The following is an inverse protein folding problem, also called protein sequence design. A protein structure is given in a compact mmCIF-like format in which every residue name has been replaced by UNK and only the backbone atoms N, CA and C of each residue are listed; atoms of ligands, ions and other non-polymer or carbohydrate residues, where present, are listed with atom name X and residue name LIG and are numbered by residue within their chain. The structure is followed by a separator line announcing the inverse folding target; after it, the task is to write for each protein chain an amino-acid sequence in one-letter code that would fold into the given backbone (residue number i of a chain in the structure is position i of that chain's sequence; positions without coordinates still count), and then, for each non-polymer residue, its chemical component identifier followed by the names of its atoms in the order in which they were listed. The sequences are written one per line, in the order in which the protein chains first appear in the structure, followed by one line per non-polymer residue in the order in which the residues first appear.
data_IF_650816638099
#
_entry.id   IF_650816638099
#
_cell.length_a   1.000
_cell.length_b   1.000
_cell.length_c   1.000
_cell.angle_alpha   90.00
_cell.angle_beta   90.00
_cell.angle_gamma   90.00
#
_symmetry.space_group_name_H-M   'P 1'
#
loop_
_entity.id
_entity.type
_entity.pdbx_description
1 polymer ?
#
# COMPACT_ATOMS: atom_id res chain seq x y z
N UNK A 1 -5.27 -2.82 -9.90
CA UNK A 1 -4.15 -4.62 -9.73
C UNK A 1 -4.38 -5.15 -10.97
N UNK A 2 -5.65 -5.69 -11.54
CA UNK A 2 -6.02 -6.01 -12.53
C UNK A 2 -5.04 -5.59 -14.15
N UNK A 3 -5.19 -4.41 -14.64
CA UNK A 3 -4.43 -3.90 -15.31
C UNK A 3 -3.38 -4.20 -15.54
N UNK A 4 -2.58 -3.59 -14.32
CA UNK A 4 -1.00 -4.11 -14.31
C UNK A 4 -1.19 -5.61 -14.53
N UNK A 5 -1.60 -6.57 -13.50
CA UNK A 5 -1.02 -7.99 -14.36
C UNK A 5 -1.11 -8.45 -15.94
N UNK A 6 -2.14 -7.58 -16.34
CA UNK A 6 -2.68 -7.54 -17.70
C UNK A 6 -1.38 -7.03 -19.02
N UNK A 7 -1.27 -5.76 -17.90
CA UNK A 7 0.60 -5.41 -18.91
C UNK A 7 1.69 -6.00 -18.60
N UNK A 8 1.70 -6.49 -17.32
CA UNK A 8 3.21 -7.60 -16.87
C UNK A 8 3.00 -8.97 -18.12
N UNK A 9 1.57 -9.51 -17.75
CA UNK A 9 0.95 -10.63 -18.90
C UNK A 9 1.84 -10.72 -19.80
N UNK A 10 1.29 -9.17 -20.73
CA UNK A 10 1.51 -9.19 -22.25
C UNK A 10 3.37 -9.67 -22.39
N UNK A 11 3.41 -10.06 -23.46
CA UNK A 11 4.80 -10.12 -24.10
C UNK A 11 5.14 -11.64 -23.05
N UNK A 12 4.75 -12.27 -22.39
CA UNK A 12 5.50 -13.05 -20.93
C UNK A 12 5.36 -14.39 -22.15
N UNK A 13 7.02 -14.54 -22.02
CA UNK A 13 7.33 -16.22 -22.32
C UNK A 13 7.30 -17.35 -21.46
N UNK A 14 6.62 -17.85 -21.29
CA UNK A 14 6.21 -19.39 -20.27
C UNK A 14 7.60 -20.24 -20.21
N UNK A 15 8.22 -20.13 -21.42
CA UNK A 15 9.31 -21.32 -21.06
C UNK A 15 10.98 -20.44 -21.59
N UNK A 16 10.55 -19.33 -21.83
CA UNK A 16 11.67 -18.38 -21.65
C UNK A 16 12.52 -18.33 -23.07
N UNK A 17 14.00 -19.18 -22.84
CA UNK A 17 14.99 -19.70 -23.67
C UNK A 17 14.23 -20.62 -24.65
N UNK A 18 13.61 -21.70 -23.84
CA UNK A 18 12.59 -23.05 -24.55
C UNK A 18 11.93 -23.09 -25.19
N UNK A 19 10.64 -21.54 -24.89
CA UNK A 19 9.72 -21.19 -25.68
C UNK A 19 9.47 -21.07 -27.10
N UNK A 20 8.73 -21.35 -27.61
CA UNK A 20 8.17 -21.12 -29.02
C UNK A 20 7.26 -19.99 -29.17
N UNK A 21 6.81 -19.49 -30.65
CA UNK A 21 5.92 -18.77 -30.41
C UNK A 21 4.34 -18.79 -29.66
N UNK A 22 4.40 -20.28 -29.63
CA UNK A 22 2.64 -20.77 -28.59
C UNK A 22 2.84 -20.22 -27.36
N UNK A 23 4.17 -20.41 -26.67
CA UNK A 23 3.96 -20.21 -25.37
C UNK A 23 4.66 -18.91 -25.29
N UNK A 24 4.04 -17.85 -25.59
CA UNK A 24 4.02 -16.38 -25.21
C UNK A 24 2.82 -16.03 -25.28
N UNK A 25 2.54 -15.33 -24.08
CA UNK A 25 1.04 -15.22 -23.66
C UNK A 25 0.71 -13.80 -24.26
N UNK A 26 -0.09 -13.41 -24.79
CA UNK A 26 -0.84 -12.15 -25.87
C UNK A 26 -2.16 -11.82 -25.06
N UNK A 27 -2.01 -10.28 -24.81
CA UNK A 27 -2.83 -10.05 -23.84
C UNK A 27 -3.26 -8.91 -25.14
N UNK A 28 -4.99 -8.75 -25.23
CA UNK A 28 -5.70 -7.69 -25.98
C UNK A 28 -5.57 -6.49 -24.96
N UNK A 29 -5.18 -5.44 -25.79
CA UNK A 29 -4.43 -3.83 -25.35
C UNK A 29 -6.26 -3.25 -25.05
N UNK A 30 -6.87 -3.44 -25.87
CA UNK A 30 -8.35 -3.24 -25.33
C UNK A 30 -8.83 -3.11 -23.80
N UNK A 31 -8.50 -4.84 -22.95
CA UNK A 31 -8.97 -4.87 -21.64
C UNK A 31 -7.85 -4.04 -20.67
N UNK A 32 -6.78 -3.98 -20.81
CA UNK A 32 -6.17 -2.80 -20.15
C UNK A 32 -6.02 -1.71 -20.81
N UNK A 33 -6.71 -0.78 -21.43
CA UNK A 33 -7.71 0.16 -21.43
C UNK A 33 -8.77 0.73 -20.77
N UNK A 34 -9.43 -0.62 -21.21
CA UNK A 34 -10.66 -0.39 -20.24
C UNK A 34 -10.51 -0.64 -19.01
N UNK A 35 -9.40 -1.27 -18.27
CA UNK A 35 -9.11 -1.15 -16.67
C UNK A 35 -8.49 0.11 -16.40
N UNK A 36 -7.75 1.04 -17.05
CA UNK A 36 -7.06 2.23 -17.04
C UNK A 36 -8.62 3.75 -17.20
N UNK A 37 -9.26 3.27 -18.15
CA UNK A 37 -10.62 4.37 -18.01
C UNK A 37 -11.53 4.22 -16.54
N UNK A 38 -11.09 2.73 -16.35
CA UNK A 38 -12.38 2.72 -15.01
C UNK A 38 -11.27 3.32 -13.37
N UNK A 39 -9.86 2.63 -13.88
CA UNK A 39 -9.15 3.24 -13.10
C UNK A 39 -8.98 4.86 -12.46
N UNK A 40 -8.87 5.44 -13.89
CA UNK A 40 -9.52 7.38 -14.21
C UNK A 40 -10.59 7.62 -13.91
N UNK A 41 -11.49 7.19 -13.82
CA UNK A 41 -13.02 7.64 -13.77
C UNK A 41 -13.56 7.25 -11.48
N UNK A 42 -12.54 6.77 -11.30
CA UNK A 42 -12.84 6.21 -9.76
C UNK A 42 -11.98 6.91 -9.16
N UNK A 43 -10.71 7.02 -9.59
CA UNK A 43 -9.35 7.44 -8.19
C UNK A 43 -10.22 8.72 -8.16
N UNK A 44 -10.09 9.78 -6.68
CA UNK A 44 -8.87 8.73 -5.64
C UNK A 44 -10.19 7.78 -5.01
N UNK A 45 -11.35 7.57 -5.04
CA UNK A 45 -12.07 6.31 -4.55
C UNK A 45 -12.16 5.08 -4.98
N UNK A 46 -12.39 4.14 -3.67
CA UNK A 46 -12.16 2.52 -4.31
C UNK A 46 -13.12 1.92 -5.11
N UNK A 47 -14.38 2.72 -4.55
CA UNK A 47 -15.75 1.82 -4.88
C UNK A 47 -17.08 3.22 -4.41
N UNK A 48 -17.93 2.50 -5.46
CA UNK A 48 -19.21 3.71 -4.92
C UNK A 48 -20.08 3.38 -3.89
N UNK A 49 -18.88 2.21 -2.68
CA UNK A 49 -19.77 2.28 -1.38
C UNK A 49 -18.28 2.86 -0.40
N UNK A 50 -17.68 2.60 -1.00
CA UNK A 50 -15.98 3.22 0.03
C UNK A 50 -15.37 4.12 -1.23
N UNK A 51 -15.37 5.31 -0.23
CA UNK A 51 -15.33 6.77 -0.58
C UNK A 51 -13.22 6.90 -0.69
N UNK A 52 -12.39 6.01 0.42
CA UNK A 52 -11.22 6.01 0.38
C UNK A 52 -10.74 5.15 0.87
N UNK A 53 -9.26 4.35 0.66
CA UNK A 53 -9.16 2.77 1.12
C UNK A 53 -7.12 3.68 1.13
N UNK A 54 -6.71 3.27 2.01
CA UNK A 54 -5.14 3.54 2.02
C UNK A 54 -4.28 2.32 0.98
N UNK A 55 -5.67 1.01 1.05
CA UNK A 55 -4.88 0.05 0.11
C UNK A 55 -4.62 0.74 -1.48
N UNK A 56 -5.24 1.67 -1.69
CA UNK A 56 -4.83 2.23 -3.19
C UNK A 56 -3.63 2.97 -3.16
N UNK A 57 -2.77 3.07 -2.24
CA UNK A 57 -1.53 3.21 -2.24
C UNK A 57 -0.50 1.74 -2.89
N UNK A 58 -1.15 0.70 -2.67
CA UNK A 58 -0.76 -0.64 -3.76
C UNK A 58 -1.03 -0.43 -5.37
N UNK A 59 -2.01 0.43 -5.31
CA UNK A 59 -2.18 0.48 -6.92
C UNK A 59 -1.83 1.96 -7.73
N UNK A 60 -1.39 2.68 -6.95
CA UNK A 60 -0.48 4.15 -7.34
C UNK A 60 0.68 3.96 -7.38
N UNK A 61 1.40 3.14 -6.76
CA UNK A 61 2.94 2.69 -6.53
C UNK A 61 2.81 1.17 -6.94
N UNK A 62 3.81 0.87 -5.78
CA UNK A 62 4.49 -0.83 -5.38
C UNK A 62 3.14 -1.97 -4.72
N UNK A 63 2.90 -2.44 -5.14
CA UNK A 63 3.60 -3.49 -6.15
C UNK A 63 3.01 -3.34 -7.84
N UNK A 64 1.78 -2.56 -8.00
CA UNK A 64 0.89 -2.59 -9.15
C UNK A 64 1.31 -1.65 -9.81
N UNK A 65 2.00 -0.02 -9.70
CA UNK A 65 2.03 1.07 -10.51
C UNK A 65 0.91 0.98 -11.14
N UNK A 66 -0.46 0.57 -11.44
CA UNK A 66 -1.63 0.46 -12.30
C UNK A 66 -2.11 2.27 -12.75
N UNK A 67 -1.53 3.17 -12.15
CA UNK A 67 -2.01 4.47 -12.82
C UNK A 67 -0.48 5.20 -13.54
N UNK A 68 -1.10 5.76 -14.37
CA UNK A 68 0.09 6.55 -15.46
C UNK A 68 -0.30 8.19 -15.54
N UNK A 69 -1.03 8.24 -14.66
CA UNK A 69 -1.25 9.68 -14.87
C UNK A 69 -0.52 10.48 -13.44
N UNK A 70 0.30 11.13 -13.28
CA UNK A 70 0.91 11.64 -12.03
C UNK A 70 -0.19 12.43 -11.54
N UNK A 71 -0.27 13.47 -11.71
CA UNK A 71 -1.69 14.15 -11.08
C UNK A 71 -2.70 13.74 -10.51
N UNK A 72 -3.46 12.53 -10.92
CA UNK A 72 -4.34 11.60 -10.27
C UNK A 72 -3.12 10.47 -9.17
N UNK A 73 -1.91 10.08 -8.99
CA UNK A 73 -1.31 9.62 -8.01
C UNK A 73 -0.80 10.25 -7.39
N UNK A 74 -0.92 11.85 -7.26
CA UNK A 74 -0.22 12.93 -6.24
C UNK A 74 -1.97 13.28 -5.83
N UNK A 75 -2.75 13.08 -6.57
CA UNK A 75 -4.19 13.71 -5.51
C UNK A 75 -4.81 12.33 -4.81
N UNK A 76 -4.94 10.87 -5.48
CA UNK A 76 -4.89 9.91 -4.97
C UNK A 76 -4.07 9.76 -3.58
N UNK A 77 -2.55 10.21 -3.75
CA UNK A 77 -2.01 9.96 -2.63
C UNK A 77 -2.18 11.18 -1.32
N UNK A 78 -2.27 11.95 -1.59
CA UNK A 78 -3.04 13.29 -0.72
C UNK A 78 -4.25 13.29 -0.08
N UNK A 79 -5.14 12.55 -1.05
CA UNK A 79 -6.45 12.30 -0.09
C UNK A 79 -6.20 11.13 0.66
N UNK A 80 -5.43 10.29 0.72
CA UNK A 80 -5.03 9.10 1.93
C UNK A 80 -4.34 9.55 2.87
N UNK A 81 -3.88 10.74 2.87
CA UNK A 81 -2.53 10.85 3.93
C UNK A 81 -3.85 12.37 4.47
N UNK A 82 -4.48 13.20 3.83
CA UNK A 82 -5.28 13.90 4.64
C UNK A 82 -6.26 13.64 5.54
N UNK A 83 -6.89 12.71 4.89
CA UNK A 83 -8.04 11.20 5.79
C UNK A 83 -7.93 10.66 6.31
N UNK A 84 -6.94 9.56 6.10
CA UNK A 84 -6.40 8.39 6.88
C UNK A 84 -4.91 8.58 7.27
N UNK A 85 -4.14 9.17 7.64
CA UNK A 85 -3.10 9.31 8.10
C UNK A 85 -3.63 9.73 9.21
N UNK A 86 -2.24 8.40 10.75
CA UNK A 86 -2.92 8.57 11.48
C UNK A 86 -1.66 8.74 12.43
N UNK A 87 -1.30 9.12 13.79
CA UNK A 87 0.08 9.20 14.29
C UNK A 87 1.48 7.60 14.36
N UNK A 88 0.11 6.43 13.97
CA UNK A 88 1.09 5.07 14.12
C UNK A 88 0.49 4.61 12.51
N UNK A 89 0.79 5.19 11.61
CA UNK A 89 0.61 4.41 10.12
C UNK A 89 -1.03 5.63 9.46
N UNK A 90 -1.45 4.56 8.84
CA UNK A 90 -2.72 4.81 7.83
C UNK A 90 -3.85 4.17 8.19
N UNK A 91 -5.16 4.85 8.45
CA UNK A 91 -6.38 4.03 8.67
C UNK A 91 -6.91 3.11 7.25
N UNK A 92 -7.70 2.04 7.18
CA UNK A 92 -7.54 1.50 5.80
C UNK A 92 -8.41 1.95 5.78
N UNK A 93 -9.97 2.39 5.86
CA UNK A 93 -10.85 3.31 5.37
C UNK A 93 -11.87 3.59 6.34
N UNK A 94 -12.52 4.98 6.24
CA UNK A 94 -13.56 5.35 7.47
C UNK A 94 -14.08 4.34 7.96
N UNK A 95 -14.81 4.30 9.20
CA UNK A 95 -16.10 3.23 9.56
C UNK A 95 -15.51 2.09 9.77
N UNK A 96 -14.06 1.69 9.81
CA UNK A 96 -13.53 0.26 9.71
C UNK A 96 -13.38 -0.09 11.38
N UNK A 97 -14.29 -1.35 11.77
CA UNK A 97 -14.73 -1.98 12.70
C UNK A 97 -13.40 -3.09 13.34
N UNK A 98 -12.64 -3.54 12.28
CA UNK A 98 -11.43 -4.32 12.71
C UNK A 98 -10.91 -4.24 13.78
N UNK A 99 -10.85 -5.27 14.42
CA UNK A 99 -9.71 -4.90 16.02
C UNK A 99 -10.19 -3.74 16.65
N UNK A 100 -11.23 -2.63 16.51
CA UNK A 100 -11.40 -1.98 17.34
C UNK A 100 -12.31 -2.42 18.58
N UNK A 101 -11.86 -1.61 19.69
CA UNK A 101 -12.54 -2.44 20.95
C UNK A 101 -14.04 -2.09 20.72
N UNK A 102 -14.70 -1.83 19.95
CA UNK A 102 -16.57 -1.96 19.79
C UNK A 102 -16.87 -2.77 19.00
N UNK A 103 -15.70 -3.49 18.65
CA UNK A 103 -15.99 -5.17 17.73
C UNK A 103 -16.47 -5.97 18.61
N UNK A 104 -17.26 -6.57 17.89
CA UNK A 104 -17.48 -8.63 17.90
C UNK A 104 -17.08 -9.48 17.33
N UNK A 105 -16.13 -9.67 17.84
CA UNK A 105 -15.32 -11.04 17.10
C UNK A 105 -16.00 -11.79 16.84
N UNK A 106 -17.31 -12.51 17.06
CA UNK A 106 -18.17 -13.42 16.91
C UNK A 106 -18.71 -13.64 15.62
N UNK A 107 -18.79 -12.29 15.09
CA UNK A 107 -19.76 -12.34 13.65
C UNK A 107 -18.57 -11.71 12.71
N UNK A 108 -19.51 -12.04 11.31
CA UNK A 108 -18.64 -12.31 10.11
C UNK A 108 -18.90 -10.98 9.36
N UNK A 109 -20.40 -10.20 10.13
CA UNK A 109 -20.58 -8.73 9.19
C UNK A 109 -21.04 -7.97 10.46
N UNK A 110 -20.68 -6.61 10.10
CA UNK A 110 -21.73 -5.89 10.99
C UNK A 110 -22.49 -5.00 10.09
N UNK A 111 -23.48 -4.98 11.23
CA UNK A 111 -24.74 -3.87 10.91
C UNK A 111 -24.44 -2.49 10.39
N UNK A 112 -25.35 -1.98 9.75
CA UNK A 112 -25.11 -0.66 9.21
C UNK A 112 -24.99 0.60 10.42
N UNK A 113 -25.81 0.26 11.55
CA UNK A 113 -25.46 1.22 13.18
C UNK A 113 -24.45 1.14 13.63
N UNK A 114 -23.46 -0.38 13.22
CA UNK A 114 -21.97 -0.56 14.27
C UNK A 114 -21.37 0.39 13.15
N UNK A 115 -21.15 0.98 11.92
CA UNK A 115 -20.31 1.63 11.31
C UNK A 115 -20.37 2.76 11.77
N UNK A 116 -21.68 3.32 12.23
CA UNK A 116 -20.90 4.56 12.89
C UNK A 116 -20.59 4.61 14.39
N UNK A 117 -20.48 3.68 15.31
CA UNK A 117 -19.54 3.54 16.59
C UNK A 117 -17.98 3.27 16.28
N UNK A 118 -17.85 2.95 14.90
CA UNK A 118 -16.40 2.85 14.48
C UNK A 118 -15.77 3.90 14.28
N UNK A 119 -16.49 5.26 13.68
CA UNK A 119 -16.15 6.20 13.37
C UNK A 119 -15.48 6.88 14.22
N UNK A 120 -13.69 7.51 14.07
CA UNK A 120 -12.16 8.40 14.53
C UNK A 120 -12.08 7.04 15.84
N UNK A 121 -12.36 5.85 16.16
CA UNK A 121 -11.63 5.01 16.96
C UNK A 121 -10.98 3.85 15.92
N UNK A 122 -10.92 3.88 14.84
CA UNK A 122 -10.39 3.09 13.85
C UNK A 122 -9.14 2.60 13.76
N UNK A 123 -8.64 1.31 13.82
CA UNK A 123 -7.42 0.82 13.95
C UNK A 123 -6.07 1.76 13.26
N UNK A 124 -5.05 1.88 13.30
CA UNK A 124 -4.17 2.56 12.47
C UNK A 124 -3.12 1.62 11.99
N UNK A 125 -2.64 1.44 11.21
CA UNK A 125 -2.03 0.10 10.31
C UNK A 125 -0.59 0.82 10.07
N UNK A 126 1.12 0.24 11.21
CA UNK A 126 2.30 0.70 10.60
C UNK A 126 2.18 0.04 8.41
N UNK A 127 1.69 -0.83 8.44
CA UNK A 127 1.77 -1.32 7.26
C UNK A 127 1.92 -0.13 5.95
N UNK A 128 0.86 1.22 6.37
CA UNK A 128 0.98 1.91 5.19
C UNK A 128 2.33 2.88 5.20
N UNK A 129 3.08 2.94 6.11
CA UNK A 129 4.22 3.90 6.57
C UNK A 129 5.24 2.45 5.25
N UNK A 130 5.21 1.95 5.90
CA UNK A 130 6.13 0.68 4.88
C UNK A 130 5.79 0.79 3.67
N UNK A 131 4.57 1.01 2.40
CA UNK A 131 4.17 1.39 1.38
C UNK A 131 4.26 2.84 1.14
N UNK A 132 4.64 4.20 1.51
CA UNK A 132 5.04 5.18 1.62
C UNK A 132 6.28 5.46 1.49
N UNK A 133 6.99 4.86 2.44
CA UNK A 133 8.83 4.19 2.13
C UNK A 133 8.97 3.52 1.18
N UNK A 134 8.09 2.76 0.54
CA UNK A 134 8.52 2.38 -0.67
C UNK A 134 7.86 3.41 -2.16
N UNK A 135 6.92 3.78 -2.05
CA UNK A 135 6.59 4.83 -3.17
C UNK A 135 7.55 6.55 -3.22
N UNK A 136 7.94 6.65 -1.97
CA UNK A 136 9.01 7.58 -2.25
C UNK A 136 10.55 7.16 -2.76
N UNK A 137 10.89 6.20 -2.35
CA UNK A 137 11.93 5.24 -2.38
C UNK A 137 11.73 5.23 -4.18
N UNK A 138 11.20 4.66 -4.78
CA UNK A 138 10.96 4.49 -6.30
C UNK A 138 10.95 6.16 -6.86
N UNK A 139 10.24 6.98 -6.51
CA UNK A 139 10.47 8.42 -7.06
C UNK A 139 12.04 8.97 -6.89
N UNK A 140 12.39 8.61 -5.93
CA UNK A 140 14.04 9.09 -5.18
C UNK A 140 13.69 10.20 -4.40
N UNK A 141 12.73 10.11 -3.83
CA UNK A 141 12.30 10.89 -2.75
C UNK A 141 13.34 10.51 -1.41
N UNK A 142 14.79 11.12 -0.82
CA UNK A 142 15.64 10.46 0.00
C UNK A 142 14.74 11.32 1.14
N UNK A 143 14.37 12.66 1.23
CA UNK A 143 13.59 13.26 2.18
C UNK A 143 12.54 12.55 2.70
N UNK A 144 11.37 12.68 2.07
CA UNK A 144 10.13 11.47 2.33
C UNK A 144 10.34 10.36 2.88
N UNK A 145 11.37 9.43 2.28
CA UNK A 145 11.82 8.40 3.02
C UNK A 145 11.96 8.17 4.46
N UNK A 146 13.24 9.30 4.57
CA UNK A 146 14.10 9.73 5.47
C UNK A 146 12.65 9.59 6.73
N UNK A 147 11.88 10.95 6.78
CA UNK A 147 10.57 11.23 7.07
C UNK A 147 10.13 9.97 7.69
N UNK A 148 9.29 9.27 6.99
CA UNK A 148 8.00 8.31 7.04
C UNK A 148 8.95 6.92 7.47
N UNK A 149 10.66 6.65 7.24
CA UNK A 149 11.44 5.59 7.80
C UNK A 149 11.82 5.55 9.54
N UNK A 150 11.70 7.11 9.96
CA UNK A 150 11.72 7.56 11.70
C UNK A 150 10.70 7.57 12.16
N UNK A 151 9.32 7.88 11.27
CA UNK A 151 7.94 7.69 11.90
C UNK A 151 7.70 6.35 12.34
N UNK A 152 8.00 5.35 11.60
CA UNK A 152 7.92 4.01 11.78
C UNK A 152 9.00 3.19 12.69
N UNK A 153 9.90 3.90 12.74
CA UNK A 153 10.91 3.39 13.68
C UNK A 153 10.19 3.62 15.09
N UNK A 154 9.56 4.77 15.57
CA UNK A 154 9.43 4.87 16.57
C UNK A 154 7.77 4.09 17.26
N UNK A 155 7.36 3.43 16.48
CA UNK A 155 6.21 2.31 15.97
C UNK A 155 6.27 1.13 15.83
N UNK A 156 7.55 1.18 16.18
CA UNK A 156 7.82 -0.29 15.93
C UNK A 156 8.38 -0.86 17.07
N UNK A 157 8.17 -2.05 17.22
CA UNK A 157 8.25 -3.24 18.76
C UNK A 157 9.18 -3.39 18.59
N UNK A 158 10.09 -3.46 19.29
CA UNK A 158 11.52 -4.06 19.87
C UNK A 158 11.40 -5.75 20.71
N UNK A 159 12.05 -6.74 19.94
CA UNK A 159 12.37 -7.67 20.50
C UNK A 159 13.01 -7.89 21.36
N UNK A 160 13.17 -9.15 22.42
CA UNK A 160 14.37 -9.32 23.93
C UNK A 160 15.45 -9.54 23.17
N UNK A 161 15.82 -9.78 21.48
CA UNK A 161 16.83 -9.72 20.38
C UNK A 161 17.40 -8.37 20.40
N UNK A 162 16.41 -6.97 20.15
CA UNK A 162 16.74 -6.22 20.22
C UNK A 162 16.36 -5.79 18.99
N UNK A 163 15.40 -6.99 17.67
CA UNK A 163 15.18 -7.18 16.49
C UNK A 163 13.90 -5.71 16.28
N UNK A 164 14.09 -5.38 15.60
CA UNK A 164 12.55 -4.17 15.23
C UNK A 164 11.66 -4.88 14.10
N UNK A 165 10.40 -4.71 14.99
CA UNK A 165 9.37 -5.62 14.61
C UNK A 165 8.28 -4.54 14.47
N UNK A 166 7.86 -4.97 12.81
CA UNK A 166 6.55 -3.47 12.48
C UNK A 166 4.82 -4.70 12.92
N UNK A 167 4.20 -4.33 13.66
CA UNK A 167 3.07 -4.72 14.32
C UNK A 167 1.83 -4.51 12.95
N UNK A 168 0.85 -5.77 13.58
CA UNK A 168 -0.49 -5.60 12.39
C UNK A 168 -0.91 -4.15 12.40
N UNK A 169 -1.94 -3.46 14.00
CA UNK A 169 -2.22 -2.56 13.54
C UNK A 169 -2.03 -1.83 15.17
N UNK A 170 -2.51 -0.74 15.30
CA UNK A 170 -2.51 0.16 16.88
C UNK A 170 -4.21 0.51 16.97
N UNK A 171 -4.93 -0.32 18.22
CA UNK A 171 -5.93 0.33 18.52
C UNK A 171 -6.57 1.26 19.70
N UNK A 172 -7.42 2.20 20.05
CA UNK A 172 -7.20 2.55 20.92
C UNK A 172 -7.91 1.74 22.23
N UNK A 173 -7.38 1.71 23.71
CA UNK A 173 -7.39 1.26 24.96
C UNK A 173 -8.93 1.31 24.87
N UNK A 174 -9.71 0.02 25.30
CA UNK A 174 -11.61 -0.31 25.69
C UNK A 174 -11.67 0.88 26.57
N UNK A 175 -11.09 1.53 27.63
CA UNK A 175 -11.51 2.46 28.64
C UNK A 175 -11.01 3.80 28.29
N UNK A 176 -10.74 3.87 27.28
CA UNK A 176 -10.38 5.18 26.85
C UNK A 176 -10.59 5.48 25.72
N UNK A 177 -11.84 5.07 25.19
CA UNK A 177 -12.62 5.09 23.93
C UNK A 177 -13.56 6.46 23.78
N UNK A 178 -14.01 6.53 24.74
CA UNK A 178 -15.07 7.83 25.59
C UNK A 178 -14.52 9.19 24.79
N UNK A 179 -13.14 8.86 25.48
CA UNK A 179 -11.99 10.37 25.34
C UNK A 179 -11.67 10.34 23.75
N UNK A 180 -11.62 9.48 23.32
CA UNK A 180 -11.33 9.90 21.63
C UNK A 180 -12.41 9.72 20.67
N UNK A 181 -13.79 9.41 21.08
CA UNK A 181 -14.58 10.12 20.55
C UNK A 181 -14.69 11.56 20.82
N UNK A 182 -14.80 12.20 21.81
CA UNK A 182 -14.76 13.50 22.65
C UNK A 182 -13.47 14.30 21.86
N UNK A 183 -12.44 13.99 21.59
CA UNK A 183 -11.22 14.28 20.84
C UNK A 183 -10.22 13.81 20.21
N UNK A 184 -10.34 13.08 18.63
CA UNK A 184 -10.04 12.58 17.97
C UNK A 184 -8.32 12.09 17.65
N UNK A 185 -7.68 11.41 17.66
CA UNK A 185 -6.37 11.43 17.76
C UNK A 185 -5.31 11.59 19.08
N UNK A 186 -6.21 12.06 19.99
CA UNK A 186 -5.91 12.57 21.42
C UNK A 186 -5.31 11.15 22.39
N UNK A 187 -5.49 9.96 22.73
CA UNK A 187 -5.32 9.11 22.70
C UNK A 187 -4.50 8.11 22.41
N UNK A 188 -3.47 7.75 23.35
CA UNK A 188 -2.16 6.44 23.02
C UNK A 188 -3.07 5.21 22.70
N UNK A 189 -2.21 4.58 21.61
CA UNK A 189 -2.90 3.18 20.91
C UNK A 189 -2.16 2.33 21.79
N UNK A 190 -2.76 0.98 21.44
CA UNK A 190 -2.59 -0.37 22.24
C UNK A 190 -1.77 -0.91 20.79
N UNK A 191 -0.53 -1.92 20.73
CA UNK A 191 -0.31 -3.02 19.83
C UNK A 191 -1.28 -3.78 19.95
N UNK A 192 -2.53 -3.86 18.70
CA UNK A 192 -3.03 -5.31 18.43
C UNK A 192 -3.16 -6.21 17.34
N UNK A 193 -3.43 -7.67 17.03
CA UNK A 193 -2.91 -8.33 16.66
C UNK A 193 -1.53 -9.22 16.16
N UNK A 194 -1.36 -9.25 15.11
CA UNK A 194 0.47 -10.23 15.09
C UNK A 194 1.75 -9.43 15.21
N UNK A 195 2.62 -9.63 15.78
CA UNK A 195 3.33 -8.77 15.79
C UNK A 195 4.70 -10.36 16.26
N UNK A 196 5.83 -10.08 14.80
CA UNK A 196 5.64 -9.25 13.67
C UNK A 196 4.64 -9.25 12.69
N UNK A 197 4.08 -8.42 12.24
CA UNK A 197 3.16 -8.49 11.10
C UNK A 197 3.89 -8.65 9.57
N UNK A 198 4.13 -10.23 9.02
CA UNK A 198 5.05 -10.54 8.51
C UNK A 198 4.73 -9.84 6.92
N UNK A 199 3.50 -9.64 6.57
CA UNK A 199 2.83 -8.15 5.38
C UNK A 199 4.04 -6.73 5.55
N UNK A 200 3.69 -6.28 6.35
CA UNK A 200 4.48 -5.11 7.37
C UNK A 200 5.92 -4.82 7.18
N UNK A 201 6.28 -6.46 8.09
CA UNK A 201 7.82 -6.67 7.86
C UNK A 201 8.54 -6.92 6.40
N UNK A 202 7.94 -7.52 5.78
CA UNK A 202 8.53 -7.54 4.18
C UNK A 202 8.76 -6.56 3.88
N UNK A 203 7.59 -5.84 4.03
CA UNK A 203 7.83 -4.44 3.10
C UNK A 203 8.84 -3.23 3.37
N UNK A 204 8.87 -3.57 4.71
CA UNK A 204 10.01 -2.51 5.83
C UNK A 204 11.25 -3.29 5.20
N UNK A 205 11.82 -4.65 4.94
CA UNK A 205 12.63 -5.14 4.42
C UNK A 205 12.82 -4.63 3.09
N UNK A 206 12.28 -4.87 2.28
CA UNK A 206 12.40 -4.32 1.34
C UNK A 206 12.34 -2.78 1.05
N UNK A 207 11.77 -2.10 1.93
CA UNK A 207 12.27 -0.45 1.54
C UNK A 207 13.64 -0.15 2.19
N UNK A 208 14.28 -1.03 3.35
CA UNK A 208 15.59 -0.62 3.66
C UNK A 208 16.72 -1.45 2.67
N UNK A 209 16.40 -2.29 1.94
CA UNK A 209 16.94 -3.00 1.15
C UNK A 209 17.38 -1.82 0.03
N UNK A 210 15.96 -1.11 -0.53
CA UNK A 210 16.21 -0.59 -1.68
C UNK A 210 16.88 1.01 -0.84
N UNK A 211 16.96 0.73 0.17
CA UNK A 211 17.83 2.21 0.45
C UNK A 211 19.33 2.08 0.77
N UNK A 212 19.65 0.95 1.16
CA UNK A 212 20.78 0.58 1.20
C UNK A 212 21.55 0.16 -0.09
N UNK A 213 20.81 -0.85 -0.90
CA UNK A 213 21.86 -1.21 -1.93
C UNK A 213 20.99 -0.26 -3.17
N UNK A 214 22.22 -0.07 -4.07
CA UNK A 214 21.32 1.00 -5.58
C UNK A 214 20.58 0.11 -6.35
N UNK A 215 19.41 -0.95 -6.08
CA UNK A 215 19.24 -1.89 -6.85
C UNK A 215 18.21 -0.58 -7.39
N UNK A 216 17.53 0.56 -7.16
CA UNK A 216 17.20 1.33 -8.34
C UNK A 216 17.41 1.33 -9.46
N UNK A 217 18.66 1.39 -9.48
CA UNK A 217 18.82 0.83 -11.38
C UNK A 217 18.74 0.07 -12.05
N UNK A 218 18.53 -0.85 -11.30
CA UNK A 218 17.82 -2.54 -11.85
C UNK A 218 16.23 -2.71 -11.94
N UNK A 219 15.73 -1.89 -10.88
CA UNK A 219 14.30 -1.79 -10.83
C UNK A 219 13.94 -0.90 -11.50
N UNK A 220 14.74 0.24 -11.54
CA UNK A 220 13.76 0.92 -12.68
C UNK A 220 13.75 0.62 -14.39
N UNK A 221 14.63 -0.74 -15.02
CA UNK A 221 15.05 -1.43 -16.07
C UNK A 221 13.44 -2.03 -16.10
N UNK A 222 13.02 -2.29 -15.56
CA UNK A 222 11.62 -3.23 -15.46
C UNK A 222 10.59 -2.26 -15.45
N UNK A 223 10.55 -1.22 -14.37
CA UNK A 223 9.33 -0.32 -14.42
C UNK A 223 9.17 0.78 -15.03
N UNK A 224 10.26 1.22 -15.44
CA UNK A 224 11.10 2.56 -16.35
C UNK A 224 10.09 3.39 -16.49
N UNK A 225 9.07 3.04 -17.09
CA UNK A 225 7.65 3.77 -17.20
C UNK A 225 7.01 4.37 -16.80
N UNK A 226 7.01 4.71 -15.36
CA UNK A 226 6.68 5.18 -14.30
C UNK A 226 7.62 6.09 -13.60
N UNK A 227 8.86 6.00 -13.92
CA UNK A 227 9.92 7.19 -13.62
C UNK A 227 10.10 7.93 -13.89
N UNK A 228 9.68 8.16 -15.78
CA UNK A 228 9.74 9.63 -16.40
C UNK A 228 9.34 9.70 -17.31
N UNK A 229 8.80 11.18 -17.35
CA UNK A 229 7.67 11.37 -18.11
C UNK A 229 8.07 11.73 -19.86
N UNK A 230 8.72 11.63 -19.94
CA UNK A 230 9.35 11.55 -21.97
C UNK A 230 9.72 10.43 -22.64
N UNK A 231 9.81 9.02 -22.12
CA UNK A 231 10.35 8.10 -23.02
C UNK A 231 9.46 7.44 -23.45
N UNK A 232 9.04 6.94 -24.57
CA UNK A 232 8.78 5.69 -25.14
C UNK A 232 9.09 4.40 -25.33
N UNK A 233 8.61 3.24 -25.32
CA UNK A 233 8.86 2.36 -25.76
C UNK A 233 9.60 1.02 -24.92
N UNK A 234 9.39 0.17 -25.17
CA UNK A 234 9.87 -1.47 -25.59
C UNK A 234 9.78 -2.49 -24.06
N UNK A 235 9.74 -3.68 -24.14
CA UNK A 235 9.49 -4.99 -23.51
C UNK A 235 10.86 -4.83 -22.69
N UNK A 236 11.48 -5.28 -21.65
CA UNK A 236 12.44 -5.67 -21.39
C UNK A 236 12.72 -7.46 -20.78
N UNK A 237 13.43 -8.00 -21.43
CA UNK A 237 13.27 -9.68 -20.70
C UNK A 237 14.26 -9.28 -19.40
N UNK A 238 13.54 -10.13 -18.70
CA UNK A 238 13.95 -10.27 -18.10
C UNK A 238 15.01 -11.97 -17.87
N UNK A 239 16.30 -12.03 -17.71
CA UNK A 239 17.20 -12.87 -18.13
C UNK A 239 17.53 -13.81 -17.19
N UNK A 240 16.45 -14.32 -16.71
CA UNK A 240 17.45 -15.58 -15.18
C UNK A 240 18.12 -16.33 -15.49
N UNK A 241 19.45 -15.93 -15.16
CA UNK A 241 20.35 -17.03 -15.43
C UNK A 241 20.20 -18.48 -14.50
N UNK A 242 19.85 -19.20 -14.86
CA UNK A 242 19.88 -20.62 -13.92
C UNK A 242 21.35 -21.24 -13.87
#
# INVERSE_FOLDING_TARGET
MAKAALEAMNELDLFGARGGPASVIHVLADEAHKCQAVLQSMLPRESNSKELDSGLLCVIGFPAFAVDDAQLIHNTKDAILSRLQGKYGCKRFLRDGYRTPKEDPSRLYYERWELRMFENIECEWPLFYCYLILFHAFQNDKRSVEEYASRLEKIMVRSEDGILLVPESYAVPQDLVGFEYQKPGSQLREVVGRCPFLWGQSLFILGRLLQEVSIVCSLRFVFGSYLNIDARWRPCKVFISI
#
